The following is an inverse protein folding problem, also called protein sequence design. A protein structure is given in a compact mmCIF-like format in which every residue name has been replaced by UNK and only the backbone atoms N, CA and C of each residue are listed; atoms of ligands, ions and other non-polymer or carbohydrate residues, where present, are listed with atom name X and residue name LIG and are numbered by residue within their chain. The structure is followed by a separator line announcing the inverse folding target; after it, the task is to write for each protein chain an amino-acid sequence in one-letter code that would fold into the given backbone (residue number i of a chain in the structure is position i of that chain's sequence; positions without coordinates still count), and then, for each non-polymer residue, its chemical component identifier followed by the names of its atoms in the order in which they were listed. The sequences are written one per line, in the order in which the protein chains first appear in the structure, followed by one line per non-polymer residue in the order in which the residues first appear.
data_IF_510973513336
#
_entry.id   IF_510973513336
#
_cell.length_a   1.000
_cell.length_b   1.000
_cell.length_c   1.000
_cell.angle_alpha   90.00
_cell.angle_beta   90.00
_cell.angle_gamma   90.00
#
_symmetry.space_group_name_H-M   'P 1'
#
loop_
_entity.id
_entity.type
_entity.pdbx_description
1 polymer ?
#
# COMPACT_ATOMS: atom_id res chain seq x y z
N UNK A 1 -3.52 3.59 -11.33
CA UNK A 1 -2.90 3.59 -10.45
C UNK A 1 -4.02 3.82 -8.98
N UNK A 2 -3.42 3.19 -8.00
CA UNK A 2 -4.47 2.69 -6.84
C UNK A 2 -4.58 3.90 -5.94
N UNK A 3 -5.34 3.82 -4.51
CA UNK A 3 -5.75 5.08 -4.31
C UNK A 3 -4.97 5.09 -3.37
N UNK A 4 -4.20 6.13 -2.63
CA UNK A 4 -3.16 6.86 -1.25
C UNK A 4 -4.29 6.80 -0.21
N UNK A 5 -3.84 6.15 1.04
CA UNK A 5 -4.95 6.40 2.03
C UNK A 5 -4.02 6.97 3.64
N UNK A 6 -4.47 8.25 3.70
CA UNK A 6 -3.64 8.44 5.07
C UNK A 6 -4.29 7.88 6.09
N UNK A 7 -3.02 7.78 7.12
CA UNK A 7 -3.07 7.08 8.29
C UNK A 7 -2.81 7.95 9.66
N UNK A 8 -3.67 8.40 10.43
CA UNK A 8 -3.68 9.10 11.49
C UNK A 8 -3.26 8.72 12.69
N UNK A 9 -2.68 7.30 12.58
CA UNK A 9 -2.48 6.20 13.92
C UNK A 9 -1.28 5.40 13.01
N UNK A 10 -0.75 4.73 14.09
CA UNK A 10 0.08 3.83 13.80
C UNK A 10 -0.96 2.23 12.92
N UNK A 11 -0.30 1.81 12.18
CA UNK A 11 -0.94 0.60 11.38
C UNK A 11 -0.82 -0.65 12.03
N UNK A 12 -2.01 -1.22 12.16
CA UNK A 12 -2.17 -2.31 13.31
C UNK A 12 -2.67 -3.64 12.10
N UNK A 13 -2.37 -4.73 12.27
CA UNK A 13 -2.81 -5.68 11.86
C UNK A 13 -4.27 -5.74 11.40
N UNK A 14 -5.05 -5.58 12.12
CA UNK A 14 -6.10 -5.25 11.67
C UNK A 14 -7.06 -4.10 11.20
N UNK A 15 -6.19 -2.64 11.02
CA UNK A 15 -6.39 -1.92 10.16
C UNK A 15 -5.77 -2.48 9.13
N UNK A 16 -4.32 -2.70 8.66
CA UNK A 16 -4.46 -3.04 8.10
C UNK A 16 -5.39 -4.08 6.81
N UNK A 17 -5.19 -5.35 7.43
CA UNK A 17 -6.50 -6.27 7.36
C UNK A 17 -7.94 -5.80 6.20
N UNK A 18 -8.67 -4.21 7.38
CA UNK A 18 -9.88 -3.46 6.94
C UNK A 18 -9.13 -2.79 5.51
N UNK A 19 -8.15 -2.31 5.81
CA UNK A 19 -7.63 -1.48 4.39
C UNK A 19 -7.90 -2.57 2.95
N UNK A 20 -7.49 -3.74 3.64
CA UNK A 20 -7.11 -4.68 1.96
C UNK A 20 -8.21 -4.88 1.53
N UNK A 21 -9.62 -5.47 2.82
CA UNK A 21 -11.10 -5.50 2.24
C UNK A 21 -11.66 -4.25 1.37
N UNK A 22 -11.21 -3.03 1.86
CA UNK A 22 -12.17 -1.90 1.45
C UNK A 22 -11.69 -1.60 0.31
N UNK A 23 -10.39 -1.54 0.27
CA UNK A 23 -9.44 -0.55 -0.90
C UNK A 23 -8.69 -1.50 -1.88
N UNK A 24 -8.29 -2.91 -1.87
CA UNK A 24 -7.38 -3.91 -2.35
C UNK A 24 -8.14 -4.50 -3.21
N UNK A 25 -9.19 -5.35 -2.59
CA UNK A 25 -10.30 -6.14 -2.89
C UNK A 25 -11.03 -5.65 -4.45
N UNK A 26 -11.82 -4.20 -3.88
CA UNK A 26 -12.33 -3.28 -4.53
C UNK A 26 -11.62 -2.61 -5.84
N UNK A 27 -10.32 -2.42 -5.56
CA UNK A 27 -9.69 -2.25 -6.49
C UNK A 27 -8.93 -3.37 -7.37
N UNK A 28 -8.74 -4.38 -7.18
CA UNK A 28 -8.18 -5.53 -7.72
C UNK A 28 -9.41 -6.15 -8.66
N UNK A 29 -10.80 -5.96 -8.00
CA UNK A 29 -12.30 -6.72 -9.44
C UNK A 29 -12.00 -5.68 -10.25
N UNK A 30 -11.95 -4.05 -10.52
CA UNK A 30 -12.08 -3.20 -11.16
C UNK A 30 -11.13 -3.51 -12.30
N UNK A 31 -9.69 -3.62 -11.69
CA UNK A 31 -8.22 -3.34 -12.81
C UNK A 31 -8.29 -4.49 -13.01
N UNK A 32 -8.58 -5.36 -12.47
CA UNK A 32 -7.90 -7.41 -12.92
C UNK A 32 -8.95 -8.17 -12.97
N UNK A 33 -9.78 -8.13 -13.53
CA UNK A 33 -10.74 -8.84 -13.71
C UNK A 33 -10.61 -10.08 -14.50
N UNK A 34 -9.61 -10.43 -14.74
CA UNK A 34 -8.90 -11.86 -15.64
C UNK A 34 -8.38 -12.74 -14.44
N UNK A 35 -8.82 -12.26 -12.94
CA UNK A 35 -7.72 -12.87 -12.36
C UNK A 35 -6.07 -12.84 -12.37
N UNK A 36 -5.63 -12.34 -13.19
CA UNK A 36 -4.24 -12.13 -13.22
C UNK A 36 -3.47 -10.82 -12.80
N UNK A 37 -4.01 -10.35 -11.93
CA UNK A 37 -3.66 -9.35 -11.03
C UNK A 37 -2.68 -9.87 -9.59
N UNK A 38 -1.73 -9.41 -9.43
CA UNK A 38 -0.48 -9.38 -8.55
C UNK A 38 -0.57 -8.32 -7.22
N UNK A 39 -0.96 -9.21 -6.10
CA UNK A 39 -0.15 -8.15 -4.81
C UNK A 39 0.94 -8.19 -4.29
N UNK A 40 1.63 -6.71 -4.26
CA UNK A 40 2.99 -6.94 -3.84
C UNK A 40 2.58 -6.27 -2.26
N UNK A 41 3.56 -6.56 -1.50
CA UNK A 41 3.48 -6.04 0.45
C UNK A 41 5.33 -6.14 0.18
N UNK A 42 6.17 -5.82 1.43
CA UNK A 42 6.51 -6.06 2.17
C UNK A 42 6.78 -6.65 3.73
N UNK A 43 7.91 -7.54 4.12
CA UNK A 43 7.08 -8.16 5.20
C UNK A 43 7.24 -7.36 6.91
N UNK A 44 6.67 -5.98 6.67
CA UNK A 44 6.42 -5.47 7.88
C UNK A 44 5.35 -5.99 8.79
N UNK A 45 5.40 -5.50 9.90
CA UNK A 45 4.42 -6.92 11.35
C UNK A 45 3.13 -6.43 10.64
N UNK A 46 2.50 -5.66 10.61
CA UNK A 46 1.06 -5.74 10.54
C UNK A 46 0.54 -6.14 8.90
N UNK A 47 1.78 -6.27 7.86
CA UNK A 47 1.54 -7.37 6.52
C UNK A 47 1.84 -8.69 6.90
N UNK A 48 2.37 -9.18 8.16
CA UNK A 48 2.93 -10.56 8.55
C UNK A 48 1.71 -10.93 9.69
N UNK A 49 0.99 -9.83 9.95
CA UNK A 49 0.17 -10.32 11.67
C UNK A 49 -1.01 -11.67 10.61
N UNK A 50 -1.33 -12.29 11.87
CA UNK A 50 -2.24 -13.55 11.51
C UNK A 50 -3.79 -13.16 10.39
N UNK A 51 -3.85 -11.86 11.03
CA UNK A 51 -5.60 -11.49 10.37
C UNK A 51 -5.12 -11.26 8.99
N UNK A 52 -4.24 -10.35 8.79
CA UNK A 52 -3.43 -9.81 7.29
C UNK A 52 -3.44 -11.31 6.47
N UNK A 53 -2.81 -12.42 7.02
CA UNK A 53 -2.05 -13.65 6.26
C UNK A 53 -3.34 -13.87 6.03
N UNK A 54 -4.51 -14.43 7.01
CA UNK A 54 -5.28 -15.22 6.93
C UNK A 54 -6.43 -14.40 5.31
N UNK A 55 -6.54 -13.22 5.90
CA UNK A 55 -7.46 -12.35 4.75
C UNK A 55 -6.96 -12.68 3.06
N UNK A 56 -5.22 -12.65 3.25
CA UNK A 56 -4.58 -12.83 1.95
C UNK A 56 -4.62 -14.32 1.25
N UNK A 57 -5.14 -15.37 2.45
CA UNK A 57 -5.15 -16.62 1.78
C UNK A 57 -6.85 -17.02 1.44
N UNK A 58 -7.52 -16.19 1.83
CA UNK A 58 -9.19 -16.03 1.80
C UNK A 58 -9.48 -15.96 0.37
N UNK A 59 -8.64 -14.89 0.37
CA UNK A 59 -8.58 -14.15 -1.60
C UNK A 59 -7.74 -14.48 -2.62
N UNK A 60 -7.27 -15.79 -1.76
CA UNK A 60 -5.21 -16.24 -2.97
C UNK A 60 -6.58 -16.29 -4.15
N UNK A 61 -7.51 -17.35 -4.84
CA UNK A 61 -8.19 -17.03 -5.96
C UNK A 61 -8.36 -15.99 -6.71
N UNK A 62 -8.35 -14.71 -6.56
CA UNK A 62 -9.03 -13.85 -7.15
C UNK A 62 -7.84 -12.73 -7.47
N UNK A 63 -6.26 -12.92 -6.77
CA UNK A 63 -5.11 -12.32 -7.20
C UNK A 63 -4.20 -13.07 -6.89
N UNK A 64 -3.02 -12.79 -7.00
CA UNK A 64 -1.87 -13.44 -6.93
C UNK A 64 -0.86 -12.97 -5.46
N UNK A 65 -0.87 -13.37 -4.40
CA UNK A 65 -0.07 -12.32 -3.54
C UNK A 65 1.29 -13.08 -4.14
N UNK A 66 2.25 -11.80 -4.26
CA UNK A 66 3.67 -12.15 -3.98
C UNK A 66 4.07 -11.83 -2.69
N UNK A 67 4.94 -12.95 -2.38
CA UNK A 67 5.71 -13.24 -0.83
C UNK A 67 7.30 -12.42 -1.46
N UNK A 68 7.17 -11.31 -0.76
CA UNK A 68 8.40 -10.29 -0.83
C UNK A 68 9.78 -11.48 -0.17
N UNK A 69 10.54 -11.72 -0.62
CA UNK A 69 11.65 -11.83 -0.21
C UNK A 69 12.37 -11.44 1.39
N UNK A 70 12.98 -12.28 2.11
CA UNK A 70 13.69 -11.62 3.04
C UNK A 70 14.52 -10.77 3.43
N UNK A 71 15.35 -10.59 2.33
CA UNK A 71 15.88 -9.30 1.54
C UNK A 71 15.57 -8.79 0.14
N UNK A 72 15.29 -7.71 -0.58
CA UNK A 72 16.17 -6.37 -0.46
C UNK A 72 15.49 -5.13 -0.37
N UNK A 73 16.14 -4.39 0.02
CA UNK A 73 15.57 -2.69 0.08
C UNK A 73 15.72 -2.67 -1.38
N UNK A 74 16.16 -3.04 -2.19
CA UNK A 74 16.49 -2.14 -3.39
C UNK A 74 15.67 -2.40 -4.68
N UNK A 75 14.48 -3.71 -4.84
CA UNK A 75 13.72 -3.91 -5.44
C UNK A 75 12.11 -3.14 -5.15
N UNK A 76 11.90 -2.29 -3.94
CA UNK A 76 10.67 -1.85 -3.61
C UNK A 76 10.67 -0.49 -5.03
N UNK A 77 9.53 -0.96 -5.88
CA UNK A 77 9.00 0.27 -6.43
C UNK A 77 8.27 1.57 -5.78
N UNK A 78 7.82 1.05 -4.32
CA UNK A 78 7.56 2.23 -4.03
C UNK A 78 8.43 3.13 -3.27
N UNK A 79 9.51 2.68 -2.81
CA UNK A 79 10.84 3.82 -2.87
C UNK A 79 10.87 4.64 -3.89
N UNK A 80 10.58 4.12 -5.09
CA UNK A 80 10.75 5.55 -6.25
C UNK A 80 9.64 6.27 -6.08
N UNK A 81 8.66 5.95 -6.08
CA UNK A 81 7.75 6.41 -5.87
C UNK A 81 7.66 7.63 -4.31
N UNK A 82 7.86 7.14 -3.51
CA UNK A 82 8.31 8.21 -2.85
C UNK A 82 9.45 8.78 -2.72
N UNK A 83 10.52 8.70 -3.52
CA UNK A 83 11.40 9.80 -3.65
C UNK A 83 10.81 10.50 -4.55
N UNK A 84 10.36 10.34 -5.71
CA UNK A 84 9.77 11.26 -6.86
C UNK A 84 8.87 12.08 -5.92
N UNK A 85 7.93 11.60 -5.14
CA UNK A 85 6.58 12.04 -4.52
C UNK A 85 7.46 12.93 -3.41
N UNK A 86 8.72 12.66 -3.15
CA UNK A 86 9.09 13.72 -1.85
C UNK A 86 10.14 14.89 -2.54
N UNK A 87 10.42 14.61 -3.75
CA UNK A 87 10.89 15.95 -4.51
C UNK A 87 10.05 16.65 -5.14
N UNK A 88 8.46 16.04 -5.55
CA UNK A 88 7.62 16.75 -5.89
C UNK A 88 6.98 17.83 -4.90
N UNK A 89 7.30 16.87 -3.74
CA UNK A 89 6.60 18.46 -2.65
C UNK A 89 7.48 19.29 -2.24
N UNK A 90 8.74 18.62 -2.38
CA UNK A 90 9.56 20.22 -1.77
C UNK A 90 10.13 20.98 -2.79
N UNK A 91 9.87 21.00 -4.38
CA UNK A 91 9.65 21.85 -4.78
C UNK A 91 8.46 23.03 -4.92
N UNK A 92 7.57 22.50 -4.08
CA UNK A 92 6.07 23.61 -4.28
C UNK A 92 6.41 24.89 -3.02
N UNK A 93 5.58 25.88 -2.98
CA UNK A 93 6.23 27.45 -3.12
C UNK A 93 4.40 27.79 -2.30
N UNK A 94 3.96 28.30 -1.45
CA UNK A 94 4.91 27.94 0.08
C UNK A 94 5.11 26.25 0.23
N UNK A 95 6.08 26.27 0.87
CA UNK A 95 6.29 24.49 1.51
C UNK A 95 5.10 24.13 2.15
N UNK A 96 5.03 22.88 1.79
CA UNK A 96 3.66 22.28 2.83
C UNK A 96 4.47 22.12 4.17
N UNK A 97 4.08 23.31 5.36
CA UNK A 97 4.43 23.53 6.72
C UNK A 97 3.36 22.37 7.57
N UNK A 98 2.62 21.72 7.02
CA UNK A 98 1.39 21.26 8.01
C UNK A 98 1.06 19.70 7.41
N UNK A 99 0.74 18.70 8.09
CA UNK A 99 0.41 17.39 7.77
C UNK A 99 -0.75 17.53 6.91
N UNK A 100 -1.73 18.49 7.20
CA UNK A 100 -2.85 18.80 5.93
C UNK A 100 -2.70 19.27 4.87
N UNK A 101 -1.32 20.44 4.70
CA UNK A 101 -0.72 21.11 3.64
C UNK A 101 -0.38 19.77 2.80
N UNK A 102 0.93 18.87 3.51
CA UNK A 102 1.11 17.93 2.93
C UNK A 102 0.09 16.65 2.05
N UNK A 103 -1.11 16.60 2.93
CA UNK A 103 -2.13 15.97 2.04
C UNK A 103 -3.07 16.54 1.16
N UNK A 104 -3.01 17.42 1.00
CA UNK A 104 -3.46 18.11 -0.07
C UNK A 104 -2.72 18.26 -1.64
N UNK A 105 -1.73 18.45 -0.83
CA UNK A 105 -0.29 18.77 -1.88
C UNK A 105 0.06 17.36 -2.98
N UNK A 106 -0.60 16.17 -2.10
CA UNK A 106 -0.58 14.51 -2.98
C UNK A 106 -1.79 14.60 -4.12
#
# INVERSE_FOLDING_TARGET
MGSLIRLDTTLTGDRFASILSYHLHSFMSIVHSDELGEFQQDNATPHTSRIATEWLQEHSFEFKHFRWPPKPTDMNIFEYIWDALQRFVQKRSPSSLTPTDLWTAL
#
